data_IF_745332564115
#
_entry.id   IF_745332564115
#
_cell.length_a   1.000
_cell.length_b   1.000
_cell.length_c   1.000
_cell.angle_alpha   90.00
_cell.angle_beta   90.00
_cell.angle_gamma   90.00
#
_symmetry.space_group_name_H-M   'P 1'
#
loop_
_entity.id
_entity.type
_entity.pdbx_description
1 polymer ?
#
# COMPACT_ATOMS: atom_id res chain seq x y z
N UNK A 1 -21.59 11.23 -10.77
CA UNK A 1 -22.37 10.31 -10.15
C UNK A 1 -21.24 9.90 -9.04
N UNK A 2 -21.94 10.32 -7.41
CA UNK A 2 -21.28 10.28 -6.78
C UNK A 2 -21.37 8.84 -5.99
N UNK A 3 -19.44 8.28 -6.61
CA UNK A 3 -19.68 7.31 -6.18
C UNK A 3 -18.98 7.15 -4.23
N UNK A 4 -19.73 6.37 -3.76
CA UNK A 4 -19.86 6.60 -2.22
C UNK A 4 -18.62 5.42 -2.01
N UNK A 5 -17.47 5.96 -1.82
CA UNK A 5 -16.28 5.04 -1.69
C UNK A 5 -15.92 4.62 -0.17
N UNK A 6 -16.05 3.32 0.12
CA UNK A 6 -14.93 3.07 1.52
C UNK A 6 -14.12 2.15 1.64
N UNK A 7 -13.39 2.03 2.72
CA UNK A 7 -12.20 1.67 2.90
C UNK A 7 -12.11 0.22 2.46
N UNK A 8 -10.98 -0.10 1.95
CA UNK A 8 -10.75 -1.40 1.31
C UNK A 8 -11.28 -1.31 -0.30
N UNK A 9 -11.92 -0.25 -0.89
CA UNK A 9 -11.82 -0.24 -2.26
C UNK A 9 -10.91 0.03 -2.80
N UNK A 10 -10.74 -0.68 -4.25
CA UNK A 10 -9.15 -0.57 -5.01
C UNK A 10 -9.52 0.69 -5.70
N UNK A 11 -8.44 1.40 -5.71
CA UNK A 11 -8.97 3.19 -6.85
C UNK A 11 -7.76 3.65 -7.45
N UNK A 12 -7.75 4.34 -8.46
CA UNK A 12 -7.24 5.10 -9.05
C UNK A 12 -6.63 6.61 -9.10
N UNK A 13 -5.99 7.38 -9.04
CA UNK A 13 -5.77 8.45 -9.44
C UNK A 13 -6.09 9.17 -10.59
N UNK A 14 -6.44 10.35 -10.74
CA UNK A 14 -7.13 10.88 -11.69
C UNK A 14 -5.91 11.73 -12.60
N UNK A 15 -5.81 11.90 -13.85
CA UNK A 15 -4.74 12.43 -14.04
C UNK A 15 -5.56 13.91 -14.47
N UNK A 16 -5.06 14.84 -14.17
CA UNK A 16 -5.39 16.47 -13.68
C UNK A 16 -4.53 17.09 -14.10
N UNK A 17 -4.69 18.33 -14.39
CA UNK A 17 -4.02 19.56 -13.86
C UNK A 17 -4.04 20.31 -12.45
N UNK A 18 -2.69 20.43 -12.21
CA UNK A 18 -3.29 20.88 -10.60
C UNK A 18 -3.98 22.26 -10.08
N UNK A 19 -5.04 22.63 -9.90
CA UNK A 19 -5.42 23.96 -9.26
C UNK A 19 -4.78 25.11 -8.40
N UNK A 20 -4.87 26.58 -8.70
CA UNK A 20 -4.75 26.88 -7.44
C UNK A 20 -4.99 26.46 -6.16
N UNK A 21 -6.29 25.93 -5.99
CA UNK A 21 -6.42 25.54 -4.79
C UNK A 21 -5.95 24.22 -4.33
N UNK A 22 -5.78 23.44 -4.73
CA UNK A 22 -4.98 22.30 -4.99
C UNK A 22 -3.59 22.46 -4.19
N UNK A 23 -2.76 23.03 -5.21
CA UNK A 23 -1.59 23.81 -4.63
C UNK A 23 -1.53 24.33 -3.07
N UNK A 24 -2.93 24.79 -2.99
CA UNK A 24 -3.03 25.32 -1.31
C UNK A 24 -3.78 24.33 -0.30
N UNK A 25 -4.19 23.17 -0.69
CA UNK A 25 -4.64 22.17 0.27
C UNK A 25 -3.72 21.04 -0.01
N UNK A 26 -2.71 21.13 -0.71
CA UNK A 26 -1.81 19.95 -0.80
C UNK A 26 -2.68 18.59 -1.46
N UNK A 27 -3.66 18.48 -1.75
CA UNK A 27 -4.75 17.10 -1.59
C UNK A 27 -4.27 16.63 -2.96
N UNK A 28 -3.68 17.44 -4.03
CA UNK A 28 -3.69 16.87 -5.47
C UNK A 28 -1.93 17.64 -5.96
N UNK A 29 -1.44 16.62 -5.93
CA UNK A 29 -0.25 16.87 -7.22
C UNK A 29 -0.19 16.11 -8.49
N UNK A 30 0.04 16.88 -9.50
CA UNK A 30 0.66 16.20 -10.55
C UNK A 30 0.73 14.61 -10.61
N UNK A 31 2.23 14.47 -10.22
CA UNK A 31 3.01 13.02 -10.41
C UNK A 31 2.31 12.15 -9.64
N UNK A 32 0.84 11.97 -8.92
CA UNK A 32 -0.08 11.55 -8.28
C UNK A 32 -0.94 10.48 -9.17
N UNK A 33 -0.90 11.41 -10.68
CA UNK A 33 -1.50 10.76 -11.53
C UNK A 33 -1.07 9.43 -12.14
N UNK A 34 -2.45 8.61 -12.35
CA UNK A 34 -2.05 7.08 -12.66
C UNK A 34 -1.65 5.75 -11.67
N UNK A 35 -1.18 6.86 -10.64
CA UNK A 35 -1.00 5.93 -9.01
C UNK A 35 -2.30 5.00 -8.65
N UNK A 36 -2.04 3.85 -8.31
CA UNK A 36 -2.94 3.03 -8.23
C UNK A 36 -2.92 2.52 -6.85
N UNK A 37 -3.99 2.05 -6.16
CA UNK A 37 -4.10 1.99 -4.40
C UNK A 37 -5.07 1.34 -3.86
N UNK A 38 -5.01 1.62 -2.12
CA UNK A 38 -6.31 0.81 -1.63
C UNK A 38 -6.79 2.17 -0.61
N UNK A 39 -8.35 2.24 -0.39
CA UNK A 39 -8.41 3.12 0.54
C UNK A 39 -8.05 2.44 1.99
N UNK A 40 -7.57 3.31 2.84
CA UNK A 40 -7.27 2.98 4.00
C UNK A 40 -8.50 3.74 4.39
N UNK A 41 -8.93 4.94 4.90
CA UNK A 41 -9.60 5.57 5.73
C UNK A 41 -10.34 6.99 5.06
N UNK A 42 -11.59 7.47 5.09
CA UNK A 42 -12.30 8.49 4.33
C UNK A 42 -12.38 9.72 5.42
N UNK A 43 -11.97 10.69 5.28
CA UNK A 43 -12.33 12.00 6.18
C UNK A 43 -13.49 12.80 5.39
N UNK A 44 -14.71 12.68 5.18
CA UNK A 44 -15.67 13.29 4.78
C UNK A 44 -14.93 13.77 3.08
N UNK A 45 -14.79 14.27 3.00
CA UNK A 45 -14.12 14.76 1.44
C UNK A 45 -12.82 14.17 1.02
N UNK A 46 -12.17 13.81 1.71
CA UNK A 46 -10.72 13.04 1.76
C UNK A 46 -10.56 12.22 1.99
N UNK A 47 -9.67 11.12 1.43
CA UNK A 47 -9.38 10.05 1.51
C UNK A 47 -8.16 9.45 1.58
N UNK A 48 -7.28 8.90 2.71
CA UNK A 48 -5.80 8.10 2.65
C UNK A 48 -5.98 7.00 1.88
N UNK A 49 -5.18 7.00 0.57
CA UNK A 49 -4.28 6.07 0.11
C UNK A 49 -3.55 5.27 0.42
N UNK A 50 -3.34 3.75 0.43
CA UNK A 50 -2.32 3.03 0.89
C UNK A 50 -1.87 2.95 -0.97
N UNK A 51 -0.71 3.38 -1.64
CA UNK A 51 -0.57 3.33 -2.97
C UNK A 51 0.14 1.79 -3.01
N UNK A 52 0.41 1.29 -4.19
CA UNK A 52 0.86 0.16 -5.05
C UNK A 52 2.05 0.61 -5.31
N UNK A 53 3.09 -0.44 -4.53
CA UNK A 53 4.60 0.34 -4.91
C UNK A 53 5.11 -0.27 -6.37
N UNK A 54 4.00 -0.94 -7.31
CA UNK A 54 4.26 -1.58 -8.58
C UNK A 54 3.84 0.27 -9.33
N UNK A 55 3.03 0.89 -8.96
CA UNK A 55 2.09 2.11 -9.32
C UNK A 55 3.25 3.60 -9.47
N UNK A 56 3.93 2.90 -8.31
CA UNK A 56 4.87 4.31 -8.16
C UNK A 56 5.98 4.58 -9.31
N UNK A 57 5.76 6.19 -9.92
CA UNK A 57 6.91 6.19 -11.19
C UNK A 57 8.62 5.97 -10.41
N UNK A 58 8.94 5.66 -11.28
CA UNK A 58 10.51 5.53 -10.59
C UNK A 58 11.29 6.12 -10.27
N UNK A 59 11.42 7.30 -10.45
CA UNK A 59 11.99 8.49 -9.24
C UNK A 59 11.59 8.36 -8.55
N UNK A 60 10.28 8.49 -8.21
CA UNK A 60 9.50 8.55 -6.33
C UNK A 60 9.85 7.15 -6.04
N UNK A 61 9.98 5.81 -6.64
CA UNK A 61 9.83 4.73 -6.10
C UNK A 61 11.70 4.97 -5.54
N UNK A 62 12.19 5.60 -6.62
CA UNK A 62 13.74 4.86 -6.22
C UNK A 62 13.99 5.72 -4.61
N UNK A 63 13.49 6.87 -4.47
CA UNK A 63 13.24 7.42 -3.25
C UNK A 63 12.82 6.90 -2.12
N UNK A 64 11.75 6.16 -2.39
CA UNK A 64 10.68 5.49 -1.23
C UNK A 64 11.99 4.76 -0.84
N UNK A 65 12.40 3.34 -1.93
CA UNK A 65 13.21 2.71 -1.44
C UNK A 65 14.74 3.22 -0.30
N UNK A 66 15.15 4.47 -1.17
CA UNK A 66 16.39 5.33 -0.45
C UNK A 66 15.97 5.46 0.88
N UNK A 67 14.88 5.72 1.27
CA UNK A 67 14.10 5.98 2.40
C UNK A 67 13.75 4.72 3.37
N UNK A 68 13.43 3.51 2.74
CA UNK A 68 13.36 2.51 3.42
C UNK A 68 14.14 1.81 3.79
N UNK A 69 15.57 1.78 3.23
CA UNK A 69 17.10 1.43 3.85
C UNK A 69 17.10 2.38 4.69
N UNK A 70 17.69 4.09 4.45
CA UNK A 70 17.91 4.66 5.81
C UNK A 70 16.83 4.93 7.44
N UNK A 71 15.73 4.45 7.22
CA UNK A 71 15.00 4.07 8.24
C UNK A 71 15.18 2.85 8.41
N UNK A 72 15.19 1.58 8.31
CA UNK A 72 15.78 0.65 8.49
C UNK A 72 17.14 0.46 9.14
N UNK A 73 18.41 1.57 8.65
CA UNK A 73 19.10 1.65 9.08
C UNK A 73 19.15 2.02 10.65
N UNK A 74 18.95 3.78 10.50
CA UNK A 74 17.96 4.13 11.94
C UNK A 74 17.34 3.50 13.08
N UNK A 75 16.29 2.20 12.52
CA UNK A 75 15.60 1.58 13.57
C UNK A 75 16.51 0.22 13.98
N UNK A 76 17.68 -0.13 13.06
CA UNK A 76 18.44 -1.40 13.49
C UNK A 76 19.42 -0.58 14.92
N UNK A 77 19.88 0.79 14.42
CA UNK A 77 20.86 1.41 15.35
C UNK A 77 20.29 2.13 16.59
N UNK A 78 19.03 2.31 16.41
CA UNK A 78 18.01 2.74 17.74
C UNK A 78 17.57 1.29 19.00
N UNK A 79 17.61 0.51 18.46
CA UNK A 79 17.44 -1.21 18.89
C UNK A 79 18.70 -1.61 19.77
N UNK A 80 18.63 -2.31 20.87
CA UNK A 80 19.47 -2.82 21.50
C UNK A 80 20.08 -4.06 21.22
N UNK A 81 21.46 -4.41 20.98
CA UNK A 81 21.99 -5.84 20.71
C UNK A 81 21.45 -6.86 20.97
N UNK A 82 20.54 -6.86 22.12
CA UNK A 82 19.66 -7.81 23.10
C UNK A 82 18.50 -7.87 22.25
N UNK A 83 17.78 -6.41 21.96
CA UNK A 83 16.35 -6.45 21.48
C UNK A 83 16.47 -7.14 19.52
N UNK A 84 17.94 -6.93 19.05
CA UNK A 84 18.15 -7.04 17.98
C UNK A 84 17.91 -8.38 17.17
N UNK A 85 18.66 -9.59 18.86
CA UNK A 85 18.63 -10.97 18.94
C UNK A 85 17.16 -11.29 19.26
N UNK A 86 16.43 -10.69 19.56
CA UNK A 86 15.12 -11.10 19.59
C UNK A 86 13.96 -10.78 18.56
N UNK A 87 14.14 -10.07 17.67
CA UNK A 87 13.27 -9.98 16.24
C UNK A 87 13.88 -10.98 15.37
N UNK A 88 12.58 -11.15 14.66
CA UNK A 88 12.65 -12.20 13.44
C UNK A 88 13.57 -11.08 12.46
N UNK A 89 13.41 -11.65 11.34
CA UNK A 89 13.90 -11.01 10.18
C UNK A 89 13.23 -10.71 9.48
N UNK A 90 11.76 -10.80 9.44
CA UNK A 90 10.94 -10.17 9.09
C UNK A 90 10.11 -9.01 9.81
N UNK A 91 10.70 -8.94 11.33
CA UNK A 91 10.38 -7.71 11.99
C UNK A 91 11.49 -6.63 11.82
N UNK A 92 12.77 -6.96 11.30
CA UNK A 92 13.77 -6.37 11.22
C UNK A 92 13.79 -5.66 9.56
N UNK A 93 13.25 -5.95 8.63
CA UNK A 93 12.87 -5.54 7.20
C UNK A 93 11.52 -5.42 7.10
N UNK A 94 10.86 -3.99 7.99
CA UNK A 94 9.84 -3.52 7.72
C UNK A 94 9.42 -2.93 6.35
N UNK A 95 8.78 -2.87 5.66
CA UNK A 95 8.48 -2.37 4.23
C UNK A 95 7.60 -0.84 4.70
N UNK A 96 8.32 0.01 4.26
CA UNK A 96 7.56 1.29 3.95
C UNK A 96 6.23 1.21 2.96
N UNK A 97 4.85 1.69 4.29
CA UNK A 97 3.58 2.04 3.00
C UNK A 97 4.04 3.54 2.87
N UNK A 98 3.73 3.72 1.53
CA UNK A 98 3.42 4.89 0.74
C UNK A 98 1.77 5.06 0.63
N UNK A 99 1.21 6.04 1.77
CA UNK A 99 0.28 6.54 2.36
C UNK A 99 0.40 8.07 1.82
N UNK A 100 -0.75 8.37 0.63
CA UNK A 100 -0.87 9.54 0.47
C UNK A 100 -2.77 10.37 0.74
N UNK A 101 -2.95 11.47 0.97
CA UNK A 101 -4.44 11.71 1.57
C UNK A 101 -4.61 12.82 0.16
N UNK A 102 -5.48 12.50 -0.52
CA UNK A 102 -5.72 13.26 -1.46
C UNK A 102 -7.93 13.31 -1.37
N UNK A 103 -7.96 14.23 -2.46
CA UNK A 103 -9.81 14.19 -2.32
C UNK A 103 -10.47 13.57 -3.26
N UNK A 104 -11.58 13.13 -2.81
CA UNK A 104 -12.61 12.02 -3.05
C UNK A 104 -12.93 12.19 -4.88
N UNK A 105 -12.55 13.51 -5.24
CA UNK A 105 -13.31 14.15 -6.87
C UNK A 105 -12.11 13.60 -7.49
N UNK A 106 -10.78 13.35 -6.98
CA UNK A 106 -9.76 12.97 -8.15
C UNK A 106 -9.65 11.41 -7.64
N UNK A 107 -10.19 10.91 -7.34
CA UNK A 107 -10.22 9.54 -7.39
C UNK A 107 -11.39 8.07 -7.94
N UNK A 108 -10.88 7.55 -8.70
CA UNK A 108 -11.39 6.49 -9.57
C UNK A 108 -11.57 5.17 -9.15
N UNK A 109 -12.51 4.66 -9.03
CA UNK A 109 -12.60 3.25 -8.72
C UNK A 109 -11.86 2.39 -10.21
N UNK A 110 -10.56 1.55 -9.50
CA UNK A 110 -9.84 0.97 -10.31
C UNK A 110 -10.42 -0.49 -10.40
N UNK A 111 -11.07 -0.66 -11.84
CA UNK A 111 -11.40 -2.18 -11.39
C UNK A 111 -10.41 -3.23 -12.35
N UNK A 112 -9.03 -2.44 -12.48
CA UNK A 112 -8.03 -3.33 -12.63
C UNK A 112 -6.68 -3.64 -11.75
N UNK A 113 -7.17 -2.39 -10.84
CA UNK A 113 -6.50 -2.82 -9.62
C UNK A 113 -7.11 -3.30 -8.67
N UNK A 114 -8.38 -3.93 -8.55
CA UNK A 114 -8.67 -5.17 -7.94
C UNK A 114 -7.88 -5.79 -7.11
N UNK A 115 -6.88 -5.45 -6.81
CA UNK A 115 -6.08 -7.20 -5.71
C UNK A 115 -7.51 -8.05 -5.76
N UNK A 116 -6.92 -9.01 -6.32
CA UNK A 116 -7.89 -10.21 -6.17
C UNK A 116 -8.25 -10.37 -4.45
N UNK A 117 -9.45 -9.62 -4.76
CA UNK A 117 -10.29 -10.24 -3.32
C UNK A 117 -10.17 -11.68 -3.88
N UNK A 118 -9.19 -12.66 -3.27
CA UNK A 118 -9.47 -14.09 -3.37
C UNK A 118 -10.37 -14.56 -2.94
N UNK A 119 -11.47 -15.27 -4.06
CA UNK A 119 -12.85 -15.64 -3.27
C UNK A 119 -12.45 -16.48 -2.58
N UNK A 120 -13.57 -16.66 -1.76
CA UNK A 120 -13.77 -17.69 -0.94
C UNK A 120 -13.08 -19.03 -1.43
N UNK A 121 -13.22 -19.44 -2.22
CA UNK A 121 -12.46 -20.54 -3.27
C UNK A 121 -11.65 -20.61 -3.93
N UNK A 122 -10.46 -19.29 -3.42
CA UNK A 122 -9.37 -19.33 -3.77
C UNK A 122 -8.57 -19.65 -2.84
N UNK A 123 -9.12 -18.90 -1.31
CA UNK A 123 -8.66 -19.05 -0.03
C UNK A 123 -8.72 -20.65 0.24
N UNK A 124 -9.93 -21.13 0.15
CA UNK A 124 -10.36 -22.95 0.84
C UNK A 124 -8.95 -23.58 -0.10
N UNK A 125 -8.66 -23.06 -1.52
CA UNK A 125 -7.99 -23.62 -2.15
C UNK A 125 -6.20 -23.46 -1.80
N UNK A 126 -6.05 -22.92 -1.41
CA UNK A 126 -4.62 -22.03 -0.82
C UNK A 126 -4.53 -22.89 0.45
N UNK A 127 -5.64 -22.88 1.41
CA UNK A 127 -5.43 -23.34 2.49
C UNK A 127 -5.27 -24.66 2.49
N UNK A 128 -5.75 -25.67 1.51
CA UNK A 128 -6.09 -27.39 0.96
C UNK A 128 -4.51 -27.62 0.89
N UNK A 129 -3.64 -26.58 0.15
CA UNK A 129 -2.44 -27.21 -0.74
C UNK A 129 -1.48 -27.11 0.79
N UNK A 130 -1.43 -25.46 1.74
CA UNK A 130 -1.01 -25.53 2.21
C UNK A 130 -1.22 -26.62 3.57
N UNK A 131 -2.12 -27.22 3.76
CA UNK A 131 -2.26 -28.29 4.62
C UNK A 131 -1.52 -29.81 4.17
N UNK A 132 -1.72 -29.86 3.08
CA UNK A 132 -1.01 -30.79 2.13
C UNK A 132 -0.04 -31.14 2.26
N UNK A 133 1.14 -29.71 2.07
CA UNK A 133 2.51 -29.66 2.32
C UNK A 133 2.77 -29.93 3.46
N UNK A 134 2.09 -29.81 4.10
CA UNK A 134 2.38 -29.48 5.99
C UNK A 134 2.36 -31.31 6.13
N UNK A 135 1.18 -31.55 5.90
CA UNK A 135 1.20 -33.38 5.84
C UNK A 135 2.15 -34.19 5.49
N UNK A 136 2.60 -33.89 4.15
CA UNK A 136 3.79 -34.70 3.74
C UNK A 136 5.20 -34.70 4.08
N UNK A 137 5.33 -33.29 5.17
CA UNK A 137 6.70 -32.80 5.96
C UNK A 137 6.61 -33.64 6.80
N UNK A 138 5.03 -33.66 7.64
CA UNK A 138 5.47 -35.02 8.98
C UNK A 138 5.24 -36.20 8.57
N UNK A 139 5.14 -36.82 7.34
CA UNK A 139 5.70 -38.23 7.52
C UNK A 139 7.05 -38.34 7.18
N UNK A 140 7.92 -37.45 7.09
CA UNK A 140 9.34 -38.29 6.80
C UNK A 140 10.33 -38.22 7.91
#
# INVERSE_FOLDING_TARGET
MAHTFQAGDSVAVIARDATNADTKSGLYYPHFADMRGTVLKIYGEEASILIDRDSLHTEIRVRHEENEVAERKKYAERISEAARNSLSDKEKNFPLQYTILIALKDVVPDADGAAKRLSATDLDTAEATFLAERAAKKKK
#
